data_IF_928660097495
#
_entry.id   IF_928660097495
#
_cell.length_a   1.000
_cell.length_b   1.000
_cell.length_c   1.000
_cell.angle_alpha   90.00
_cell.angle_beta   90.00
_cell.angle_gamma   90.00
#
_symmetry.space_group_name_H-M   'P 1'
#
loop_
_entity.id
_entity.type
_entity.pdbx_description
1 polymer ?
#
# COMPACT_ATOMS: atom_id res chain seq x y z
N UNK A 1 3.53 -8.27 -13.15
CA UNK A 1 4.90 -9.13 -12.83
C UNK A 1 5.13 -8.85 -11.72
N UNK A 2 4.79 -7.89 -10.67
CA UNK A 2 5.77 -7.78 -9.69
C UNK A 2 4.96 -9.05 -8.54
N UNK A 3 4.00 -8.94 -8.97
CA UNK A 3 3.34 -10.05 -8.53
C UNK A 3 3.60 -11.96 -8.13
N UNK A 4 3.75 -11.62 -9.81
CA UNK A 4 4.04 -13.53 -9.99
C UNK A 4 5.40 -13.74 -9.43
N UNK A 5 6.29 -12.74 -9.21
CA UNK A 5 7.82 -12.51 -8.75
C UNK A 5 7.93 -13.03 -7.18
N UNK A 6 6.93 -12.23 -6.54
CA UNK A 6 6.29 -12.94 -4.70
C UNK A 6 6.41 -13.85 -4.83
N UNK A 7 5.25 -14.93 -5.57
CA UNK A 7 4.51 -15.89 -5.88
C UNK A 7 5.91 -16.82 -5.76
N UNK A 8 6.69 -16.93 -6.59
CA UNK A 8 8.17 -17.45 -6.74
C UNK A 8 9.18 -17.78 -5.94
N UNK A 9 8.93 -16.57 -5.00
CA UNK A 9 9.99 -16.13 -4.32
C UNK A 9 9.64 -17.09 -2.78
N UNK A 10 8.63 -17.27 -3.05
CA UNK A 10 7.65 -18.25 -1.56
C UNK A 10 7.26 -19.33 -2.10
N UNK A 11 8.16 -20.12 -3.40
CA UNK A 11 8.18 -21.43 -3.97
C UNK A 11 6.81 -21.66 -4.13
N UNK A 12 5.48 -20.70 -4.56
CA UNK A 12 4.25 -20.91 -4.19
C UNK A 12 4.01 -20.47 -5.77
N UNK A 13 3.09 -21.60 -6.31
CA UNK A 13 2.62 -21.23 -8.43
C UNK A 13 1.60 -21.36 -7.52
N UNK A 14 0.65 -20.98 -7.04
CA UNK A 14 -1.21 -20.68 -6.57
C UNK A 14 -1.37 -19.80 -5.53
N UNK A 15 -1.78 -18.66 -5.79
CA UNK A 15 -1.99 -17.66 -4.79
C UNK A 15 -2.43 -16.77 -5.30
N UNK A 16 -3.00 -15.37 -4.00
CA UNK A 16 -3.89 -14.16 -4.06
C UNK A 16 -2.33 -13.34 -3.63
N UNK A 17 -2.22 -12.73 -4.08
CA UNK A 17 -0.78 -11.41 -4.02
C UNK A 17 -1.57 -9.89 -3.75
N UNK A 18 -1.42 -9.73 -2.46
CA UNK A 18 -1.94 -8.19 -2.28
C UNK A 18 -0.64 -7.60 -1.99
N UNK A 19 -0.26 -6.87 -2.90
CA UNK A 19 0.66 -5.23 -3.13
C UNK A 19 0.12 -4.00 -2.65
N UNK A 20 0.54 -3.71 -1.67
CA UNK A 20 0.10 -2.58 -0.84
C UNK A 20 1.76 -1.30 -1.47
N UNK A 21 1.01 -0.72 -2.48
CA UNK A 21 2.18 0.40 -2.68
C UNK A 21 1.90 2.17 -2.21
N UNK A 22 2.61 2.55 -2.00
CA UNK A 22 2.57 3.97 -1.58
C UNK A 22 0.96 5.25 -2.44
N UNK A 23 1.05 4.29 -3.51
CA UNK A 23 -0.17 5.00 -4.09
C UNK A 23 -1.45 4.41 -4.51
N UNK A 24 -1.53 3.29 -4.76
CA UNK A 24 -2.35 2.29 -5.00
C UNK A 24 -1.80 0.80 -4.49
N UNK A 25 -3.57 -0.02 -4.33
CA UNK A 25 -3.02 -1.67 -3.63
C UNK A 25 -3.39 -2.10 -4.98
N UNK A 26 -2.69 -3.32 -5.26
CA UNK A 26 -3.17 -4.38 -6.42
C UNK A 26 -3.35 -5.73 -5.91
N UNK A 27 -4.60 -5.94 -6.07
CA UNK A 27 -4.95 -7.55 -5.83
C UNK A 27 -4.65 -8.18 -6.83
N UNK A 28 -3.79 -9.19 -6.67
CA UNK A 28 -3.33 -10.02 -8.37
C UNK A 28 -3.74 -11.43 -7.96
N UNK A 29 -4.50 -12.08 -8.52
CA UNK A 29 -4.61 -13.33 -8.60
C UNK A 29 -3.69 -14.16 -9.19
N UNK A 30 -3.07 -15.27 -9.12
CA UNK A 30 -1.89 -16.48 -9.75
C UNK A 30 -2.76 -17.46 -9.76
N UNK A 31 -2.48 -18.52 -10.56
CA UNK A 31 -2.70 -19.81 -10.51
C UNK A 31 -1.95 -20.53 -11.06
N UNK A 32 -1.36 -21.31 -11.17
CA UNK A 32 -0.13 -22.26 -11.49
C UNK A 32 0.48 -21.44 -12.40
N UNK A 33 1.16 -20.32 -11.51
CA UNK A 33 2.51 -19.46 -12.91
C UNK A 33 1.80 -18.40 -13.36
N UNK A 34 0.16 -18.56 -13.41
CA UNK A 34 -0.45 -17.44 -14.63
C UNK A 34 -1.13 -16.48 -13.67
N UNK A 35 -0.91 -15.07 -14.09
CA UNK A 35 -1.69 -14.09 -13.15
C UNK A 35 -2.70 -13.51 -14.61
N UNK A 36 -4.01 -12.88 -13.59
CA UNK A 36 -5.06 -12.96 -14.85
C UNK A 36 -5.51 -11.39 -14.18
N UNK A 37 -4.92 -11.32 -15.50
CA UNK A 37 -5.53 -9.65 -15.89
C UNK A 37 -6.65 -8.79 -15.48
N UNK A 38 -7.63 -10.25 -16.21
CA UNK A 38 -9.20 -9.01 -15.93
C UNK A 38 -10.14 -9.37 -14.46
N UNK A 39 -8.75 -10.69 -13.52
CA UNK A 39 -9.40 -10.40 -12.19
C UNK A 39 -8.28 -9.72 -11.52
N UNK A 40 -7.76 -8.65 -11.46
CA UNK A 40 -6.64 -7.79 -11.08
C UNK A 40 -7.35 -6.73 -10.86
N UNK A 41 -7.25 -6.48 -9.60
CA UNK A 41 -8.13 -5.25 -8.55
C UNK A 41 -7.05 -4.01 -8.06
N UNK A 42 -7.67 -2.87 -9.07
CA UNK A 42 -6.55 -1.74 -8.00
C UNK A 42 -7.47 -0.74 -6.94
N UNK A 43 -7.26 -0.82 -6.19
CA UNK A 43 -7.57 0.16 -5.21
C UNK A 43 -6.82 1.35 -4.99
N UNK A 44 -7.07 2.47 -5.32
CA UNK A 44 -6.41 4.08 -4.99
C UNK A 44 -6.79 4.48 -3.73
N UNK A 45 -6.55 3.37 -2.62
CA UNK A 45 -6.22 3.51 -1.36
C UNK A 45 -4.84 3.27 -0.92
N UNK A 46 -3.83 3.61 -0.66
CA UNK A 46 -2.62 3.40 -0.20
C UNK A 46 -2.09 4.32 0.71
N UNK A 47 -0.62 3.75 1.02
CA UNK A 47 0.19 4.71 1.68
C UNK A 47 -0.07 5.76 1.82
N UNK A 48 0.35 6.77 0.96
CA UNK A 48 -0.42 8.28 1.03
C UNK A 48 -1.54 8.42 1.32
N UNK A 49 -2.36 7.96 1.35
CA UNK A 49 -3.73 8.31 1.52
C UNK A 49 -3.82 7.68 3.32
N UNK A 50 -3.38 7.06 3.68
CA UNK A 50 -3.15 7.02 5.19
C UNK A 50 -2.11 8.22 5.42
N UNK A 51 -1.32 8.18 5.45
CA UNK A 51 0.00 9.58 6.06
C UNK A 51 -0.75 10.49 6.09
N UNK A 52 -1.64 10.90 4.83
CA UNK A 52 -2.61 11.79 4.62
C UNK A 52 -3.55 12.10 5.74
N UNK A 53 -4.44 11.10 6.14
CA UNK A 53 -5.42 10.76 6.84
C UNK A 53 -4.49 10.98 8.50
N UNK A 54 -3.69 10.14 9.05
CA UNK A 54 -2.52 10.73 9.90
C UNK A 54 -2.86 11.98 10.29
N UNK A 55 -2.28 12.74 9.31
CA UNK A 55 -2.03 14.30 9.52
C UNK A 55 -3.39 15.00 9.77
N UNK A 56 -4.07 14.27 9.26
CA UNK A 56 -5.69 15.44 9.44
C UNK A 56 -5.87 15.27 11.09
N UNK A 57 -5.74 13.42 10.97
CA UNK A 57 -6.13 13.34 12.76
C UNK A 57 -5.19 14.26 13.49
N UNK A 58 -4.05 13.89 13.71
CA UNK A 58 -2.98 15.37 13.91
C UNK A 58 -3.88 16.22 14.45
N UNK A 59 -3.81 17.44 13.36
CA UNK A 59 -4.48 18.55 13.32
C UNK A 59 -5.47 18.43 14.24
N UNK A 60 -6.70 17.84 13.92
CA UNK A 60 -7.80 17.52 14.80
C UNK A 60 -7.65 17.33 16.31
N UNK A 61 -6.33 17.20 16.30
CA UNK A 61 -6.00 16.63 18.27
C UNK A 61 -5.24 17.81 18.83
N UNK A 62 -5.28 19.41 17.55
CA UNK A 62 -4.37 20.26 17.82
C UNK A 62 -2.78 20.31 17.90
N UNK A 63 -2.22 19.31 16.98
CA UNK A 63 -0.88 19.43 16.57
C UNK A 63 -0.43 20.07 15.67
N UNK A 64 -0.45 21.32 15.48
CA UNK A 64 0.25 22.21 14.95
C UNK A 64 1.07 21.88 13.52
N UNK A 65 0.53 20.72 12.55
CA UNK A 65 1.46 19.93 11.48
C UNK A 65 0.71 20.66 10.46
N UNK A 66 2.10 20.90 9.31
CA UNK A 66 1.59 21.73 8.31
C UNK A 66 1.40 20.60 7.67
N UNK A 67 0.25 20.26 6.68
CA UNK A 67 -0.07 19.33 5.41
C UNK A 67 1.36 18.80 4.77
N UNK A 68 1.85 19.84 4.15
CA UNK A 68 3.41 19.97 3.45
C UNK A 68 5.13 19.70 3.39
N UNK A 69 5.25 20.26 5.39
CA UNK A 69 6.43 20.02 5.50
C UNK A 69 6.38 19.31 6.31
N UNK A 70 5.36 18.82 6.92
CA UNK A 70 5.29 17.96 8.20
C UNK A 70 5.04 16.00 7.75
N UNK A 71 4.95 16.62 6.56
CA UNK A 71 4.60 14.99 5.63
C UNK A 71 5.21 13.53 6.31
N UNK A 72 6.58 14.06 5.54
CA UNK A 72 7.77 13.50 6.04
C UNK A 72 7.85 12.86 7.40
N UNK A 73 7.69 13.84 8.26
CA UNK A 73 7.68 13.30 9.93
C UNK A 73 6.38 12.27 10.11
N UNK A 74 5.68 12.93 9.68
CA UNK A 74 4.30 11.88 9.78
C UNK A 74 4.16 10.50 9.25
N UNK A 75 5.15 10.57 8.04
CA UNK A 75 5.26 9.07 7.45
C UNK A 75 6.31 8.45 8.08
N UNK A 76 6.96 9.20 8.82
CA UNK A 76 8.52 8.28 9.61
C UNK A 76 7.44 8.00 10.68
N UNK A 77 6.52 9.12 11.62
CA UNK A 77 5.84 8.17 12.14
C UNK A 77 4.86 7.35 12.16
N UNK A 78 4.12 7.08 11.31
CA UNK A 78 3.33 6.11 10.56
C UNK A 78 4.32 4.73 10.04
N UNK A 79 5.23 4.55 10.12
CA UNK A 79 6.48 4.15 9.76
C UNK A 79 7.02 3.05 11.07
N UNK A 80 7.68 3.91 11.73
CA UNK A 80 7.96 3.65 13.46
C UNK A 80 7.30 3.51 14.74
N UNK A 81 6.08 3.61 14.79
CA UNK A 81 5.26 3.12 15.42
C UNK A 81 4.67 1.72 15.23
#
# INVERSE_FOLDING_TARGET
>A
IQAVLTLYAQGLFTGLVIDAGDGVIHVVPVVDGYSFSHLTKCMNVAGRHITSYLVDLLLMRGYAMNKSADFETVRDIKEKL
#
